data_IF_749164338956
#
_entry.id   IF_749164338956
#
_cell.length_a   1.000
_cell.length_b   1.000
_cell.length_c   1.000
_cell.angle_alpha   90.00
_cell.angle_beta   90.00
_cell.angle_gamma   90.00
#
_symmetry.space_group_name_H-M   'P 1'
#
loop_
_entity.id
_entity.type
_entity.pdbx_description
1 polymer ?
#
# COMPACT_ATOMS: atom_id res chain seq x y z
N UNK A 1 26.45 -5.35 11.06
CA UNK A 1 25.81 -6.55 11.24
C UNK A 1 25.03 -6.97 10.31
N UNK A 2 25.00 -8.13 9.96
CA UNK A 2 24.37 -8.66 8.68
C UNK A 2 22.87 -8.80 9.74
N UNK A 3 21.26 -8.51 9.37
CA UNK A 3 20.26 -9.23 9.72
C UNK A 3 20.29 -11.05 9.31
N UNK A 4 20.50 -12.28 9.81
CA UNK A 4 20.07 -13.55 9.36
C UNK A 4 19.04 -13.99 9.68
N UNK A 5 17.90 -13.98 10.73
CA UNK A 5 17.11 -14.08 11.29
C UNK A 5 16.10 -12.86 12.33
N UNK A 6 14.75 -13.29 12.40
CA UNK A 6 13.76 -13.01 13.45
C UNK A 6 13.29 -14.11 13.94
N UNK A 7 13.33 -13.96 15.64
CA UNK A 7 12.39 -14.57 15.94
C UNK A 7 11.08 -14.09 16.78
N UNK A 8 9.95 -15.13 16.52
CA UNK A 8 8.25 -14.37 16.62
C UNK A 8 8.27 -15.04 18.16
N UNK A 9 7.41 -14.59 18.97
CA UNK A 9 6.92 -15.31 20.06
C UNK A 9 5.40 -14.96 20.37
N UNK A 10 4.69 -15.90 20.85
CA UNK A 10 3.73 -15.81 21.09
C UNK A 10 3.59 -15.27 22.73
N UNK A 11 2.26 -14.62 23.06
CA UNK A 11 2.00 -13.97 24.45
C UNK A 11 2.91 -14.27 25.76
N UNK A 12 2.58 -15.69 25.51
CA UNK A 12 3.62 -16.41 26.75
C UNK A 12 4.82 -16.66 26.74
N UNK A 13 5.20 -16.05 25.27
CA UNK A 13 6.86 -16.02 25.23
C UNK A 13 7.60 -17.13 24.86
N UNK A 14 6.28 -18.40 24.41
CA UNK A 14 7.26 -19.83 23.85
C UNK A 14 7.49 -18.46 22.15
N UNK A 15 8.55 -19.77 21.26
CA UNK A 15 8.49 -19.35 20.21
C UNK A 15 7.36 -19.71 19.09
N UNK A 16 7.09 -18.29 18.51
CA UNK A 16 6.13 -18.90 17.36
C UNK A 16 6.33 -19.33 16.63
N UNK A 17 7.29 -18.50 15.54
CA UNK A 17 8.02 -19.22 14.45
C UNK A 17 9.52 -18.20 14.52
N UNK A 18 10.15 -19.08 13.37
CA UNK A 18 11.31 -18.34 12.78
C UNK A 18 11.49 -17.65 11.86
N UNK A 19 11.61 -16.72 11.09
CA UNK A 19 11.93 -16.08 9.71
C UNK A 19 13.46 -16.11 9.21
N UNK A 20 14.07 -16.51 8.50
CA UNK A 20 15.61 -16.45 7.95
C UNK A 20 15.63 -15.50 6.83
N UNK A 21 16.80 -14.90 7.01
CA UNK A 21 17.01 -13.79 5.93
C UNK A 21 17.90 -14.20 5.66
N UNK A 22 18.09 -13.95 3.91
CA UNK A 22 19.50 -14.17 3.00
C UNK A 22 19.25 -13.08 1.94
N UNK A 23 20.67 -12.31 2.32
CA UNK A 23 20.74 -10.85 1.32
C UNK A 23 19.56 -10.04 1.45
N UNK A 24 19.51 -9.86 2.78
CA UNK A 24 18.41 -9.11 2.79
C UNK A 24 16.84 -9.75 2.89
N UNK A 25 16.55 -10.16 2.32
CA UNK A 25 15.57 -10.93 1.49
C UNK A 25 14.82 -12.16 3.04
N UNK A 26 13.58 -12.19 2.91
CA UNK A 26 12.73 -13.25 3.99
C UNK A 26 12.89 -14.69 2.69
N UNK A 27 13.89 -15.46 3.32
CA UNK A 27 13.73 -16.95 2.87
C UNK A 27 12.69 -18.44 3.05
N UNK A 28 12.72 -17.96 4.12
CA UNK A 28 12.05 -18.78 4.99
C UNK A 28 11.53 -18.74 6.57
N UNK A 29 10.17 -19.25 6.57
CA UNK A 29 9.28 -19.48 7.99
C UNK A 29 8.81 -20.66 8.50
N UNK A 30 10.13 -20.77 9.64
CA UNK A 30 10.00 -22.14 10.10
C UNK A 30 9.37 -22.00 11.85
N UNK A 31 7.62 -22.74 11.83
CA UNK A 31 7.19 -23.05 12.58
C UNK A 31 7.42 -24.55 13.23
N UNK A 32 7.02 -25.13 14.36
CA UNK A 32 7.00 -26.34 15.18
C UNK A 32 6.81 -27.08 14.72
N UNK A 33 5.58 -26.66 13.55
CA UNK A 33 5.24 -28.35 12.66
C UNK A 33 5.86 -28.24 11.62
N UNK A 34 5.85 -26.86 10.61
CA UNK A 34 6.13 -26.62 9.29
C UNK A 34 6.83 -25.36 9.02
N UNK A 35 6.84 -25.65 7.85
CA UNK A 35 8.02 -24.69 6.94
C UNK A 35 7.47 -24.40 5.92
N UNK A 36 7.59 -23.01 5.76
CA UNK A 36 6.97 -22.33 4.42
C UNK A 36 8.19 -21.49 3.93
N UNK A 37 8.09 -22.08 2.27
CA UNK A 37 9.73 -21.36 1.80
C UNK A 37 9.52 -19.90 0.64
N UNK A 38 8.31 -19.51 0.86
CA UNK A 38 7.78 -18.15 0.82
C UNK A 38 6.97 -16.88 1.11
N UNK A 39 6.98 -16.22 1.70
CA UNK A 39 5.80 -15.24 1.81
C UNK A 39 4.49 -15.81 1.22
N UNK A 40 4.36 -16.01 0.00
CA UNK A 40 3.14 -16.28 -0.99
C UNK A 40 2.85 -17.52 -0.20
N UNK A 41 3.44 -18.60 0.22
CA UNK A 41 3.17 -19.82 0.74
C UNK A 41 2.46 -19.70 2.09
N UNK A 42 3.17 -19.11 3.01
CA UNK A 42 2.86 -18.55 4.12
C UNK A 42 1.33 -17.99 4.40
N UNK A 43 0.98 -17.08 3.20
CA UNK A 43 -0.18 -16.04 3.59
C UNK A 43 -1.58 -16.86 2.61
N UNK A 44 -0.91 -17.80 1.61
CA UNK A 44 -1.87 -19.07 1.07
C UNK A 44 -2.33 -19.87 2.14
N UNK A 45 -1.49 -20.29 2.98
CA UNK A 45 -1.90 -21.05 4.19
C UNK A 45 -2.89 -20.10 5.07
N UNK A 46 -2.45 -18.86 5.62
CA UNK A 46 -3.19 -17.86 6.91
C UNK A 46 -4.60 -18.33 6.01
N UNK A 47 -4.72 -17.27 4.54
CA UNK A 47 -5.74 -17.43 4.17
C UNK A 47 -7.09 -18.55 4.43
N UNK A 48 -6.31 -20.25 4.33
CA UNK A 48 -6.87 -21.05 4.07
C UNK A 48 -7.29 -21.62 5.38
N UNK A 49 -6.56 -20.91 6.56
CA UNK A 49 -6.82 -21.35 8.12
C UNK A 49 -8.56 -20.21 8.45
N UNK A 50 -8.79 -19.39 7.71
CA UNK A 50 -9.62 -18.63 7.76
C UNK A 50 -10.73 -18.87 7.02
N UNK A 51 -10.91 -19.81 6.42
CA UNK A 51 -12.03 -20.64 6.34
C UNK A 51 -13.12 -19.27 5.64
N UNK A 52 -12.42 -18.94 4.77
CA UNK A 52 -13.49 -17.69 4.22
C UNK A 52 -14.77 -17.73 3.48
N UNK A 53 -16.00 -16.94 3.94
CA UNK A 53 -17.17 -17.12 3.89
C UNK A 53 -17.48 -16.31 2.62
N UNK A 54 -19.06 -16.08 1.66
CA UNK A 54 -19.60 -14.92 1.01
C UNK A 54 -19.76 -13.90 1.61
N UNK A 55 -19.68 -13.43 3.16
CA UNK A 55 -19.91 -12.51 4.06
C UNK A 55 -18.62 -11.80 4.30
N UNK A 56 -17.39 -12.65 4.67
CA UNK A 56 -16.52 -11.77 4.16
C UNK A 56 -15.66 -10.89 3.37
N UNK A 57 -14.87 -10.09 4.17
CA UNK A 57 -13.96 -9.34 3.00
C UNK A 57 -12.84 -9.16 3.63
N UNK A 58 -12.03 -9.55 2.08
CA UNK A 58 -10.66 -9.24 2.41
C UNK A 58 -10.46 -7.66 1.63
N UNK A 59 -9.40 -6.70 2.33
CA UNK A 59 -9.07 -6.27 1.49
C UNK A 59 -7.59 -5.83 1.69
N UNK A 60 -6.89 -6.22 0.54
CA UNK A 60 -5.62 -6.09 -0.10
C UNK A 60 -4.94 -4.74 -0.05
N UNK A 61 -4.33 -4.32 1.26
CA UNK A 61 -3.48 -2.83 1.10
C UNK A 61 -2.16 -2.73 0.85
N UNK A 62 -1.89 -2.39 -0.27
CA UNK A 62 -0.44 -1.73 -0.99
C UNK A 62 0.78 -2.98 -0.83
N UNK A 63 0.71 -3.74 -1.38
CA UNK A 63 1.41 -5.46 -1.32
C UNK A 63 1.79 -5.62 -2.52
N UNK A 64 3.02 -6.20 -2.90
CA UNK A 64 3.74 -6.67 -3.95
C UNK A 64 3.99 -8.31 -3.25
N UNK A 65 4.39 -9.14 -4.68
CA UNK A 65 4.31 -10.48 -4.28
C UNK A 65 3.47 -11.61 -3.80
N UNK A 66 2.61 -11.10 -3.01
CA UNK A 66 1.33 -11.72 -2.48
C UNK A 66 -0.30 -11.33 -3.00
N UNK A 67 -0.47 -10.69 -4.04
CA UNK A 67 -1.46 -10.48 -4.73
C UNK A 67 -2.34 -11.51 -6.05
N UNK A 68 -1.41 -12.36 -6.30
CA UNK A 68 -2.33 -13.75 -7.00
C UNK A 68 -2.39 -14.54 -5.86
N UNK A 69 -1.57 -14.71 -4.71
CA UNK A 69 -2.13 -15.97 -3.39
C UNK A 69 -3.74 -15.41 -3.03
N UNK A 70 -3.64 -14.14 -2.77
CA UNK A 70 -5.18 -13.02 -2.21
C UNK A 70 -5.78 -13.43 -3.09
N UNK A 71 -5.64 -13.05 -4.58
CA UNK A 71 -6.89 -13.37 -5.28
C UNK A 71 -7.76 -14.30 -5.05
N UNK A 72 -6.23 -15.57 -5.35
CA UNK A 72 -6.64 -17.36 -5.58
C UNK A 72 -7.54 -17.50 -4.55
N UNK A 73 -6.99 -17.01 -2.98
CA UNK A 73 -7.32 -17.37 -1.70
C UNK A 73 -9.03 -17.31 -1.15
N UNK A 74 -9.54 -15.56 -1.59
CA UNK A 74 -10.15 -14.74 -1.51
C UNK A 74 -11.33 -15.09 -2.44
N UNK A 75 -11.66 -16.16 -3.23
CA UNK A 75 -12.81 -16.20 -4.29
C UNK A 75 -14.10 -16.53 -3.59
N UNK A 76 -13.91 -16.77 -2.41
CA UNK A 76 -15.35 -16.64 -1.99
C UNK A 76 -16.06 -15.67 -0.98
N UNK A 77 -14.84 -15.14 -0.57
CA UNK A 77 -15.39 -13.62 -0.03
C UNK A 77 -15.10 -12.46 -0.95
N UNK A 78 -15.87 -11.04 -0.17
CA UNK A 78 -15.28 -9.99 -1.16
C UNK A 78 -14.40 -10.14 -1.07
N UNK A 79 -13.29 -8.99 -2.18
CA UNK A 79 -12.01 -9.03 -2.26
C UNK A 79 -12.43 -6.86 -2.70
N UNK A 80 -12.08 -6.32 -1.95
CA UNK A 80 -11.83 -4.64 -2.26
C UNK A 80 -9.73 -4.71 -1.99
N UNK A 81 -9.42 -3.52 -3.06
CA UNK A 81 -7.95 -3.12 -3.30
C UNK A 81 -8.15 -1.51 -2.99
N UNK A 82 -6.82 -1.29 -2.01
CA UNK A 82 -6.50 0.35 -1.54
C UNK A 82 -5.70 0.55 -2.43
N UNK A 83 -5.46 2.14 -2.82
CA UNK A 83 -5.03 2.38 -4.26
C UNK A 83 -4.57 4.28 -3.25
N UNK A 84 -3.31 3.95 -2.56
CA UNK A 84 -2.97 4.58 -1.49
C UNK A 84 -2.24 6.18 -2.04
N UNK A 85 -1.35 6.39 -3.21
CA UNK A 85 -0.76 7.18 -3.99
C UNK A 85 -0.50 6.69 -5.60
N UNK A 86 0.25 7.48 -6.49
CA UNK A 86 0.34 7.48 -7.74
C UNK A 86 0.17 5.73 -7.65
N UNK A 87 -0.46 6.12 -9.17
CA UNK A 87 -0.77 4.01 -9.52
C UNK A 87 -0.16 4.05 -10.74
N UNK A 88 0.34 5.04 -11.38
CA UNK A 88 1.13 4.72 -12.81
C UNK A 88 1.93 6.07 -12.67
N UNK A 89 2.90 5.47 -14.17
CA UNK A 89 3.82 6.65 -14.28
C UNK A 89 3.43 7.45 -15.33
N UNK A 90 3.26 8.49 -15.36
CA UNK A 90 2.92 9.65 -16.16
C UNK A 90 3.77 9.52 -17.58
N UNK A 91 5.11 9.82 -17.02
CA UNK A 91 5.97 10.07 -18.10
C UNK A 91 6.77 8.67 -18.70
N UNK A 92 5.76 7.28 -18.48
CA UNK A 92 6.31 6.18 -19.19
C UNK A 92 5.15 5.56 -19.72
N UNK A 93 3.93 6.55 -19.59
CA UNK A 93 2.55 6.41 -20.47
C UNK A 93 2.53 7.09 -21.96
N UNK A 94 1.60 6.63 -22.90
CA UNK A 94 1.19 6.90 -24.05
C UNK A 94 0.14 6.44 -24.33
N UNK A 95 -0.69 6.84 -25.91
CA UNK A 95 -1.66 6.87 -25.84
C UNK A 95 -2.20 5.49 -26.12
N UNK A 96 -1.57 4.61 -26.31
CA UNK A 96 -1.92 2.84 -26.82
C UNK A 96 -1.65 2.31 -25.08
N UNK A 97 -0.30 3.11 -24.31
CA UNK A 97 -0.25 2.22 -23.31
C UNK A 97 0.11 2.50 -21.59
N UNK A 98 -0.13 2.36 -20.75
CA UNK A 98 0.02 2.41 -19.64
C UNK A 98 0.70 1.85 -18.49
N UNK A 99 1.82 2.74 -17.94
CA UNK A 99 2.63 1.46 -17.09
C UNK A 99 2.41 2.24 -15.78
N UNK A 100 1.60 1.19 -15.15
CA UNK A 100 1.22 1.19 -13.88
C UNK A 100 2.15 0.94 -13.11
N UNK A 101 2.08 1.09 -11.71
CA UNK A 101 3.35 1.50 -10.47
C UNK A 101 3.14 -0.28 -10.40
N UNK A 102 3.92 -1.06 -9.74
CA UNK A 102 4.68 -2.11 -9.55
C UNK A 102 3.25 -2.72 -8.32
N UNK A 103 3.19 -1.49 -7.20
CA UNK A 103 2.19 -2.24 -6.32
C UNK A 103 1.17 -1.81 -7.05
N UNK A 104 0.60 -2.42 -7.99
CA UNK A 104 -1.25 -2.52 -8.62
C UNK A 104 -1.53 -2.61 -9.72
N UNK A 105 -0.08 -3.04 -10.52
CA UNK A 105 -0.14 -3.31 -11.79
C UNK A 105 -0.74 -5.01 -11.82
N UNK A 106 -0.37 -5.72 -10.92
CA UNK A 106 -1.24 -7.09 -10.65
C UNK A 106 -2.53 -7.11 -10.64
N UNK A 107 -3.09 -6.06 -9.98
CA UNK A 107 -4.17 -6.23 -8.99
C UNK A 107 -5.26 -5.29 -10.40
N UNK A 108 -4.79 -4.36 -11.30
CA UNK A 108 -5.46 -3.63 -11.65
C UNK A 108 -5.72 -4.68 -13.17
N UNK A 109 -4.52 -5.31 -13.90
CA UNK A 109 -4.54 -6.18 -14.55
C UNK A 109 -5.55 -7.43 -14.70
N UNK A 110 -5.65 -7.61 -13.60
CA UNK A 110 -7.11 -8.78 -13.07
C UNK A 110 -8.25 -7.85 -12.01
N UNK A 111 -8.48 -6.81 -13.20
CA UNK A 111 -9.72 -5.79 -12.03
C UNK A 111 -10.38 -6.81 -12.25
N UNK A 112 -11.21 -7.82 -13.28
CA UNK A 112 -12.48 -8.87 -13.22
C UNK A 112 -12.36 -9.57 -12.08
N UNK A 113 -11.57 -9.63 -10.86
CA UNK A 113 -11.55 -10.77 -9.94
C UNK A 113 -11.76 -9.49 -8.67
N UNK A 114 -11.92 -8.33 -8.83
CA UNK A 114 -11.94 -7.41 -7.48
C UNK A 114 -12.85 -6.61 -7.43
N UNK A 115 -14.03 -7.01 -6.65
CA UNK A 115 -15.15 -6.41 -6.12
C UNK A 115 -15.27 -4.62 -6.09
N UNK A 116 -14.50 -4.45 -5.54
CA UNK A 116 -14.25 -3.10 -5.07
C UNK A 116 -12.71 -2.50 -4.97
N UNK A 117 -12.43 -1.33 -5.60
CA UNK A 117 -11.47 -0.47 -5.15
C UNK A 117 -11.84 0.64 -4.38
N UNK A 118 -10.41 0.97 -3.49
CA UNK A 118 -10.61 1.95 -2.94
C UNK A 118 -9.80 3.64 -2.76
N UNK A 119 -10.16 4.25 -3.27
CA UNK A 119 -9.09 5.62 -3.87
C UNK A 119 -9.24 6.71 -2.82
N UNK A 120 -7.93 7.42 -1.94
CA UNK A 120 -8.22 8.39 -1.38
C UNK A 120 -8.86 9.64 -2.02
N UNK A 121 -9.55 9.70 -3.11
CA UNK A 121 -9.61 11.11 -3.19
C UNK A 121 -10.91 11.33 -4.68
N UNK A 122 -11.31 12.03 -4.68
CA UNK A 122 -12.63 11.97 -5.98
C UNK A 122 -11.74 12.26 -6.94
N UNK A 123 -10.64 13.08 -7.37
CA UNK A 123 -9.34 13.30 -8.46
C UNK A 123 -8.76 11.65 -8.79
N UNK A 124 -8.54 11.41 -7.52
CA UNK A 124 -7.91 10.18 -8.27
C UNK A 124 -8.78 8.56 -8.78
N UNK A 125 -9.71 8.87 -8.24
CA UNK A 125 -11.37 8.38 -8.97
C UNK A 125 -11.36 8.54 -10.09
N UNK A 126 -11.49 9.61 -10.86
CA UNK A 126 -12.11 10.11 -12.21
C UNK A 126 -10.93 9.38 -12.71
N UNK A 127 -9.42 10.18 -12.54
CA UNK A 127 -8.21 9.18 -13.56
C UNK A 127 -8.62 8.09 -13.25
N UNK A 128 -8.61 6.99 -12.53
CA UNK A 128 -8.69 6.09 -12.63
C UNK A 128 -9.47 5.49 -13.48
N UNK A 129 -10.77 6.01 -13.66
CA UNK A 129 -11.76 5.54 -13.87
C UNK A 129 -11.62 5.83 -15.46
N UNK A 130 -11.38 6.91 -15.75
CA UNK A 130 -10.70 6.94 -17.65
C UNK A 130 -9.78 6.51 -17.50
N UNK A 131 -8.47 5.83 -16.80
CA UNK A 131 -7.59 4.81 -17.26
C UNK A 131 -8.16 3.75 -17.71
N UNK A 132 -8.87 2.80 -16.93
CA UNK A 132 -9.63 1.75 -16.96
C UNK A 132 -10.84 2.17 -18.35
N UNK A 133 -11.21 2.72 -18.33
CA UNK A 133 -12.52 3.22 -19.84
C UNK A 133 -11.38 3.66 -21.57
N UNK A 134 -10.19 3.76 -20.78
CA UNK A 134 -8.97 4.19 -22.10
C UNK A 134 -8.36 3.02 -22.11
N UNK A 135 -7.24 2.22 -21.61
CA UNK A 135 -6.83 1.30 -21.48
C UNK A 135 -6.82 -0.29 -21.25
N UNK A 136 -8.26 -0.37 -21.14
CA UNK A 136 -8.51 -1.47 -20.58
C UNK A 136 -10.39 -2.03 -21.06
N UNK A 137 -10.59 -3.24 -21.28
CA UNK A 137 -12.03 -3.49 -20.93
C UNK A 137 -12.81 -3.37 -20.22
N UNK A 138 -11.62 -3.77 -18.80
CA UNK A 138 -12.65 -3.89 -17.37
C UNK A 138 -13.32 -2.49 -16.82
N UNK A 139 -14.31 -2.60 -16.13
CA UNK A 139 -14.86 -1.13 -15.76
C UNK A 139 -15.21 -1.63 -13.97
N UNK A 140 -14.27 -1.72 -13.13
CA UNK A 140 -14.42 -1.90 -11.99
C UNK A 140 -15.13 -1.29 -10.84
N UNK A 141 -15.71 -1.40 -10.02
CA UNK A 141 -16.38 -0.16 -9.12
C UNK A 141 -15.34 0.53 -8.32
N UNK A 142 -15.38 1.56 -8.39
CA UNK A 142 -14.31 2.66 -7.60
C UNK A 142 -14.92 3.56 -6.63
N UNK A 143 -14.21 3.18 -5.45
CA UNK A 143 -15.15 4.07 -3.98
C UNK A 143 -14.02 5.07 -3.51
N UNK A 144 -14.72 6.36 -3.06
CA UNK A 144 -14.06 7.00 -2.36
C UNK A 144 -13.81 7.20 -0.88
N UNK A 145 -12.47 6.87 0.02
CA UNK A 145 -12.75 6.95 1.27
C UNK A 145 -11.16 7.73 1.17
N UNK A 146 -11.52 8.71 1.85
CA UNK A 146 -10.25 10.03 2.38
C UNK A 146 -9.17 8.55 3.65
N UNK A 147 -8.17 8.79 3.50
CA UNK A 147 -7.31 8.47 4.07
C UNK A 147 -7.64 9.20 5.87
N UNK A 148 -7.60 9.28 6.46
CA UNK A 148 -7.57 9.46 8.32
C UNK A 148 -9.23 9.97 8.50
N UNK A 149 -8.94 10.24 9.62
CA UNK A 149 -10.22 11.07 10.36
C UNK A 149 -10.29 11.49 10.92
N UNK A 150 -10.28 13.03 11.26
CA UNK A 150 -10.18 13.90 12.63
C UNK A 150 -11.68 13.63 13.37
N UNK A 151 -11.40 12.82 14.42
CA UNK A 151 -12.77 12.91 15.71
C UNK A 151 -12.41 14.06 16.68
N UNK A 152 -11.47 14.93 16.36
CA UNK A 152 -11.94 16.49 16.79
C UNK A 152 -10.57 17.38 16.01
N UNK A 153 -11.32 18.71 15.74
CA UNK A 153 -10.52 19.64 15.47
C UNK A 153 -10.06 20.42 16.15
N UNK A 154 -8.98 20.62 16.81
CA UNK A 154 -8.74 21.70 17.46
C UNK A 154 -7.43 22.81 16.74
N UNK A 155 -8.03 24.03 16.80
CA UNK A 155 -7.46 25.28 16.65
C UNK A 155 -6.57 25.47 17.16
N UNK A 156 -5.26 26.04 17.00
CA UNK A 156 -4.25 26.96 17.53
C UNK A 156 -5.29 27.98 18.67
N UNK A 157 -4.87 28.37 19.42
CA UNK A 157 -5.44 29.79 19.90
C UNK A 157 -4.65 31.06 19.81
N UNK A 158 -3.27 30.38 19.95
CA UNK A 158 -2.14 31.56 19.81
C UNK A 158 -1.96 32.52 18.36
N UNK A 159 -1.55 33.62 18.66
CA UNK A 159 -1.05 34.26 17.20
C UNK A 159 -1.10 33.53 16.01
N UNK A 160 -0.47 33.09 15.37
CA UNK A 160 0.21 32.88 14.18
C UNK A 160 1.31 33.42 14.31
N UNK A 161 3.35 33.22 14.52
CA UNK A 161 4.27 33.67 14.57
C UNK A 161 4.64 34.54 13.07
N UNK A 162 4.96 35.48 12.75
CA UNK A 162 5.10 36.42 11.67
C UNK A 162 5.87 35.85 11.36
N UNK A 163 6.36 36.02 9.75
CA UNK A 163 7.59 35.56 8.74
C UNK A 163 8.25 33.57 9.27
N UNK A 164 7.14 33.39 9.78
CA UNK A 164 7.52 32.13 10.00
C UNK A 164 7.02 30.87 8.46
N UNK A 165 7.33 29.52 8.50
CA UNK A 165 7.16 28.54 7.72
C UNK A 165 7.10 27.03 8.94
N UNK A 166 6.40 26.23 8.58
CA UNK A 166 6.48 24.97 8.83
C UNK A 166 5.78 24.14 7.48
N UNK A 167 6.78 22.97 7.81
CA UNK A 167 6.82 21.47 7.21
C UNK A 167 7.24 20.34 7.73
N UNK A 168 6.17 19.57 7.84
CA UNK A 168 6.14 18.13 8.44
C UNK A 168 5.98 17.21 7.07
N UNK A 169 7.39 16.48 7.01
CA UNK A 169 7.55 14.96 6.34
C UNK A 169 8.51 14.34 6.58
N UNK A 170 8.49 13.22 5.60
CA UNK A 170 9.80 12.71 6.13
C UNK A 170 11.11 13.56 5.66
N UNK A 171 12.34 12.83 6.04
CA UNK A 171 13.41 13.50 5.13
C UNK A 171 13.45 12.53 4.08
N UNK A 172 13.59 12.97 3.05
CA UNK A 172 13.43 12.20 1.55
C UNK A 172 13.68 13.20 0.39
N UNK A 173 14.72 12.69 -0.20
CA UNK A 173 14.70 13.41 -1.34
C UNK A 173 13.69 14.25 -2.67
N UNK A 174 12.42 13.43 -2.34
CA UNK A 174 11.28 13.76 -3.33
C UNK A 174 10.28 14.53 -2.58
N UNK A 175 10.60 14.78 -1.26
CA UNK A 175 10.37 16.22 -0.34
C UNK A 175 10.55 17.57 -0.78
N UNK A 176 11.97 17.57 -0.81
CA UNK A 176 12.45 18.75 -1.38
C UNK A 176 12.80 19.89 -0.19
N UNK A 177 12.87 19.44 1.09
CA UNK A 177 13.09 20.13 1.80
C UNK A 177 14.11 21.38 1.73
N UNK A 178 15.17 20.63 1.47
CA UNK A 178 16.88 21.46 1.07
C UNK A 178 16.12 22.61 0.05
N UNK A 179 15.36 22.75 -1.17
CA UNK A 179 14.59 23.77 -1.84
C UNK A 179 14.23 24.85 -0.90
N UNK A 180 12.80 23.63 0.13
CA UNK A 180 12.34 24.69 0.79
C UNK A 180 13.26 25.82 1.81
N UNK A 181 13.95 25.34 2.50
CA UNK A 181 15.03 25.88 3.19
C UNK A 181 16.11 26.74 2.47
N UNK A 182 16.39 26.61 0.98
CA UNK A 182 17.26 27.53 0.29
C UNK A 182 16.01 28.81 0.06
N UNK A 183 14.80 28.31 -0.46
CA UNK A 183 14.26 29.49 -0.69
C UNK A 183 13.53 30.41 0.38
N UNK A 184 13.55 30.05 1.38
CA UNK A 184 13.42 30.86 3.13
C UNK A 184 14.57 31.37 3.17
N UNK A 185 15.16 31.38 3.10
CA UNK A 185 17.19 32.17 3.04
C UNK A 185 16.76 33.40 1.85
N UNK A 186 16.52 32.81 1.06
CA UNK A 186 16.64 33.90 -0.18
C UNK A 186 15.63 34.76 0.08
N UNK A 187 14.44 34.61 0.66
CA UNK A 187 13.28 35.71 0.60
C UNK A 187 13.55 36.33 2.20
N UNK A 188 14.16 35.60 3.24
CA UNK A 188 14.66 36.71 4.55
C UNK A 188 15.30 37.74 4.09
N UNK A 189 16.75 37.36 2.99
CA UNK A 189 17.60 38.17 2.40
C UNK A 189 17.08 39.47 1.76
N UNK A 190 16.01 39.95 1.29
CA UNK A 190 15.40 40.29 0.75
C UNK A 190 14.93 41.62 1.20
#
# INVERSE_FOLDING_TARGET
ATLYQRRFYHEDGSVAYDMLIEDGQEKLYRFPDRIFYSKAELVRYFLQCLQLQADDVVILDRETGIGQVVFEESQKAKLGVVVHAEHFSENASSDDYILWNNFYDYQFTNADKVDFFIVATEAQKRILEQQFQHYSDKQPQIATIPVGSLDQLTYPKEPRKPFSMITASRLATEKHIDWLVAATVQAHAQ
#
